data_IF_099868156471
#
_entry.id   IF_099868156471
#
_cell.length_a   1.000
_cell.length_b   1.000
_cell.length_c   1.000
_cell.angle_alpha   90.00
_cell.angle_beta   90.00
_cell.angle_gamma   90.00
#
_symmetry.space_group_name_H-M   'P 1'
#
loop_
_entity.id
_entity.type
_entity.pdbx_description
1 polymer ?
#
# COMPACT_ATOMS: atom_id res chain seq x y z
N UNK A 1 17.16 -0.84 2.93
CA UNK A 1 17.33 -0.22 1.66
C UNK A 1 18.04 -0.28 0.96
N UNK A 2 18.08 -0.62 0.02
CA UNK A 2 19.18 -0.16 -1.35
C UNK A 2 20.20 1.21 -1.17
N UNK A 3 21.20 0.34 -1.37
CA UNK A 3 22.56 1.50 -1.42
C UNK A 3 22.15 3.05 -2.06
N UNK A 4 21.91 2.45 -3.72
CA UNK A 4 21.42 3.73 -4.75
C UNK A 4 20.57 4.55 -4.30
N UNK A 5 19.69 4.04 -2.95
CA UNK A 5 18.73 4.99 -2.36
C UNK A 5 19.30 5.63 -1.49
N UNK A 6 20.40 5.27 -0.71
CA UNK A 6 21.10 5.78 0.66
C UNK A 6 21.57 6.88 0.09
N UNK A 7 22.30 6.38 -1.27
CA UNK A 7 23.44 7.57 -1.96
C UNK A 7 22.44 8.52 -2.66
N UNK A 8 21.50 8.71 -3.46
CA UNK A 8 20.63 9.67 -4.08
C UNK A 8 20.29 10.63 -2.84
N UNK A 9 19.48 10.04 -1.63
CA UNK A 9 19.45 11.18 -0.87
C UNK A 9 20.64 11.91 -0.14
N UNK A 10 21.73 11.61 -0.21
CA UNK A 10 23.07 11.93 0.56
C UNK A 10 23.66 12.70 -0.92
N UNK A 11 23.45 12.29 -2.14
CA UNK A 11 23.95 13.47 -2.96
C UNK A 11 22.97 14.37 -3.18
N UNK A 12 21.37 14.20 -2.87
CA UNK A 12 20.62 15.49 -2.64
C UNK A 12 21.43 16.62 -1.76
N UNK A 13 21.51 16.44 -0.28
CA UNK A 13 22.20 17.03 0.54
C UNK A 13 23.03 17.58 0.37
N UNK A 14 23.98 17.02 -0.41
CA UNK A 14 25.87 17.26 -1.04
C UNK A 14 25.61 18.23 -2.35
N UNK A 15 24.53 18.54 -3.27
CA UNK A 15 24.31 19.51 -3.93
C UNK A 15 23.70 20.72 -3.82
N UNK A 16 23.42 21.20 -2.37
CA UNK A 16 22.73 22.27 -1.53
C UNK A 16 21.63 22.26 -1.57
N UNK A 17 20.63 22.60 -0.64
CA UNK A 17 19.32 22.64 -0.34
C UNK A 17 18.71 24.04 -1.01
N UNK A 18 17.80 23.83 -2.15
CA UNK A 18 16.60 25.34 -2.26
C UNK A 18 15.47 24.97 -2.16
N UNK A 19 14.80 25.82 -2.86
CA UNK A 19 13.21 25.37 -2.78
C UNK A 19 12.49 26.11 -4.44
N UNK A 20 11.98 25.44 -4.77
CA UNK A 20 11.15 25.65 -6.24
C UNK A 20 10.78 27.14 -6.29
N UNK A 21 10.54 27.79 -7.83
CA UNK A 21 10.40 28.97 -8.04
C UNK A 21 11.31 30.05 -7.93
N UNK A 22 12.66 29.86 -7.67
CA UNK A 22 13.88 30.31 -7.86
C UNK A 22 14.21 30.74 -9.00
N UNK A 23 14.43 31.33 -9.46
CA UNK A 23 15.64 32.11 -10.78
C UNK A 23 16.62 31.50 -10.69
N UNK A 24 17.33 30.73 -10.22
CA UNK A 24 19.00 30.22 -9.63
C UNK A 24 19.10 28.31 -9.92
N UNK A 25 19.87 28.31 -10.22
CA UNK A 25 20.33 27.13 -10.82
C UNK A 25 19.93 25.58 -9.43
N UNK A 26 20.48 26.28 -8.36
CA UNK A 26 19.70 25.17 -7.13
C UNK A 26 18.43 25.27 -7.08
N UNK A 27 17.34 26.24 -7.56
CA UNK A 27 16.18 26.14 -7.72
C UNK A 27 15.75 25.09 -8.57
N UNK A 28 16.22 25.15 -9.89
CA UNK A 28 15.88 24.32 -11.15
C UNK A 28 16.29 22.92 -11.10
N UNK A 29 17.27 22.05 -10.24
CA UNK A 29 17.78 21.50 -9.64
C UNK A 29 16.36 20.51 -8.98
N UNK A 30 16.10 21.32 -8.30
CA UNK A 30 15.01 21.25 -7.16
C UNK A 30 14.03 20.55 -7.75
N UNK A 31 13.21 21.64 -8.88
CA UNK A 31 12.23 21.20 -10.22
C UNK A 31 12.08 20.03 -10.61
N UNK A 32 13.72 19.76 -11.11
CA UNK A 32 14.21 18.71 -11.92
C UNK A 32 13.68 17.48 -11.24
N UNK A 33 14.19 17.38 -9.47
CA UNK A 33 14.49 16.50 -8.31
C UNK A 33 12.63 15.78 -8.50
N UNK A 34 11.71 16.94 -8.42
CA UNK A 34 10.31 17.01 -8.41
C UNK A 34 9.73 15.90 -9.13
N UNK A 35 9.95 16.73 -10.26
CA UNK A 35 9.74 16.31 -11.82
C UNK A 35 10.04 14.85 -12.11
N UNK A 36 11.29 14.36 -11.69
CA UNK A 36 11.75 12.95 -11.25
C UNK A 36 11.03 11.70 -10.71
N UNK A 37 10.89 12.40 -9.80
CA UNK A 37 9.51 12.09 -8.40
C UNK A 37 8.54 12.02 -9.19
N UNK A 38 7.77 12.57 -9.90
CA UNK A 38 6.73 12.16 -10.46
C UNK A 38 6.70 11.18 -11.35
N UNK A 39 7.62 11.45 -12.47
CA UNK A 39 7.66 10.39 -13.61
C UNK A 39 7.91 8.61 -12.90
N UNK A 40 8.55 8.83 -11.71
CA UNK A 40 9.01 7.59 -11.15
C UNK A 40 7.64 7.11 -10.30
N UNK A 41 6.66 8.01 -9.95
CA UNK A 41 5.65 7.91 -9.30
C UNK A 41 4.45 7.36 -10.57
N UNK A 42 4.35 7.90 -11.25
CA UNK A 42 3.93 8.02 -12.64
C UNK A 42 3.89 6.27 -13.24
N UNK A 43 5.28 5.81 -13.20
CA UNK A 43 5.38 4.81 -14.11
C UNK A 43 5.31 3.49 -13.20
N UNK A 44 5.53 3.83 -11.40
CA UNK A 44 5.37 2.99 -10.01
C UNK A 44 3.41 2.49 -10.07
N UNK A 45 3.11 3.36 -10.16
CA UNK A 45 1.25 3.22 -10.44
C UNK A 45 0.36 3.19 -11.45
N UNK A 46 0.98 3.20 -12.54
CA UNK A 46 0.31 3.10 -13.78
C UNK A 46 -0.70 4.19 -14.34
N UNK A 47 0.01 5.79 -13.77
CA UNK A 47 -0.72 6.58 -14.24
C UNK A 47 -0.09 7.46 -14.60
N UNK A 48 -0.48 9.41 -15.20
CA UNK A 48 0.26 10.20 -15.65
C UNK A 48 1.13 11.12 -14.54
N UNK A 49 1.94 11.45 -14.43
CA UNK A 49 3.18 12.12 -13.70
C UNK A 49 2.19 13.37 -13.11
N UNK A 50 1.62 14.45 -13.95
CA UNK A 50 0.68 15.20 -13.19
C UNK A 50 -0.63 14.84 -12.64
N UNK A 51 -0.64 13.56 -12.34
CA UNK A 51 -1.77 12.73 -11.02
C UNK A 51 -1.15 12.21 -10.14
N UNK A 52 0.45 12.44 -9.93
CA UNK A 52 0.98 12.12 -8.81
C UNK A 52 0.81 13.41 -7.73
N UNK A 53 0.96 13.42 -6.17
CA UNK A 53 0.52 13.62 -5.62
C UNK A 53 1.78 13.33 -3.83
N UNK A 54 2.55 14.01 -3.60
CA UNK A 54 3.19 13.96 -2.42
C UNK A 54 3.06 14.31 -1.28
N UNK A 55 3.46 13.94 -0.13
CA UNK A 55 3.00 14.39 0.94
C UNK A 55 3.65 13.77 2.49
N UNK A 56 3.74 14.07 3.13
CA UNK A 56 4.61 13.66 4.68
C UNK A 56 4.69 11.51 4.87
N UNK A 57 3.22 11.62 4.69
CA UNK A 57 2.85 9.98 4.37
C UNK A 57 1.48 9.55 3.88
N UNK A 58 1.10 8.14 3.82
CA UNK A 58 -0.28 8.06 2.90
C UNK A 58 -1.52 8.21 4.32
N UNK A 59 -1.38 7.85 5.19
CA UNK A 59 -2.20 8.37 6.21
C UNK A 59 -2.58 9.95 6.27
N UNK A 60 -1.45 10.73 6.32
CA UNK A 60 -2.04 12.07 6.23
C UNK A 60 -2.83 12.42 4.65
N UNK A 61 -2.24 12.02 3.79
CA UNK A 61 -2.76 12.21 2.44
C UNK A 61 -4.28 11.76 2.21
N UNK A 62 -4.40 10.38 3.02
CA UNK A 62 -5.72 10.16 3.15
C UNK A 62 -6.59 10.81 3.89
N UNK A 63 -6.25 11.61 4.88
CA UNK A 63 -6.81 12.85 5.62
C UNK A 63 -7.13 13.84 4.93
N UNK A 64 -5.96 14.28 4.34
CA UNK A 64 -6.27 15.24 3.28
C UNK A 64 -7.36 15.17 2.00
N UNK A 65 -7.26 14.12 1.74
CA UNK A 65 -8.59 14.00 0.71
C UNK A 65 -9.73 13.72 1.10
N UNK A 66 -9.71 12.87 2.45
CA UNK A 66 -10.69 12.71 3.23
C UNK A 66 -11.55 14.02 3.58
N UNK A 67 -10.69 14.63 4.12
CA UNK A 67 -11.31 16.18 4.13
C UNK A 67 -12.40 17.23 3.13
N UNK A 68 -11.67 16.81 2.45
CA UNK A 68 -11.74 17.71 0.58
C UNK A 68 -12.93 17.14 0.34
N UNK A 69 -12.90 15.41 0.24
CA UNK A 69 -14.61 14.73 -0.18
C UNK A 69 -15.74 15.46 0.95
N UNK A 70 -15.33 15.33 2.02
CA UNK A 70 -16.37 15.49 3.24
C UNK A 70 -17.63 16.96 2.67
N UNK A 71 -16.63 17.54 1.98
CA UNK A 71 -17.22 18.80 1.26
C UNK A 71 -18.29 18.26 -0.01
N UNK A 72 -18.11 17.52 -0.59
CA UNK A 72 -18.90 16.86 -1.32
C UNK A 72 -19.68 16.54 -1.23
N UNK A 73 -20.09 15.87 0.05
CA UNK A 73 -21.26 14.80 0.21
C UNK A 73 -22.11 15.03 1.44
N UNK A 74 -23.03 15.13 1.91
CA UNK A 74 -23.87 15.42 2.84
C UNK A 74 -25.15 14.54 3.41
N UNK A 75 -26.14 14.66 4.42
CA UNK A 75 -26.77 13.71 4.70
C UNK A 75 -27.93 13.30 3.26
N UNK A 76 -27.98 11.90 3.80
CA UNK A 76 -28.43 10.82 2.55
C UNK A 76 -27.58 10.51 1.79
N UNK A 77 -26.39 10.85 1.84
CA UNK A 77 -25.41 9.60 0.77
C UNK A 77 -24.49 8.97 1.79
N UNK A 78 -23.81 8.07 1.11
CA UNK A 78 -23.51 6.76 1.79
C UNK A 78 -22.30 6.76 0.93
N UNK A 79 -20.97 5.97 2.16
CA UNK A 79 -19.43 5.87 2.04
C UNK A 79 -19.59 4.18 2.34
N UNK A 80 -18.82 3.22 1.66
CA UNK A 80 -18.65 2.33 1.87
C UNK A 80 -17.10 1.95 2.19
N UNK A 81 -16.85 0.74 3.25
CA UNK A 81 -15.14 0.37 3.75
C UNK A 81 -15.74 -0.96 3.89
N UNK A 82 -14.18 -1.47 3.69
CA UNK A 82 -14.26 -2.70 4.27
C UNK A 82 -13.26 -3.27 5.80
N UNK A 83 -13.84 -4.15 6.54
CA UNK A 83 -12.95 -4.94 7.58
C UNK A 83 -11.63 -5.40 7.24
N UNK A 84 -11.56 -5.65 5.81
CA UNK A 84 -10.12 -6.03 5.58
C UNK A 84 -8.60 -5.46 5.85
N UNK A 85 -9.33 -3.73 5.21
CA UNK A 85 -8.36 -2.94 5.56
C UNK A 85 -7.35 -2.42 6.86
N UNK A 86 -5.95 -1.73 6.84
CA UNK A 86 -5.47 -0.97 7.26
C UNK A 86 -6.39 0.05 7.54
N UNK A 87 -6.41 0.41 9.08
CA UNK A 87 -7.41 1.83 9.32
C UNK A 87 -7.34 2.98 8.76
N UNK A 88 -5.60 3.41 8.36
CA UNK A 88 -5.67 4.42 7.57
C UNK A 88 -6.30 4.36 6.19
N UNK A 89 -7.04 3.65 5.88
CA UNK A 89 -7.76 3.50 4.20
C UNK A 89 -9.48 3.03 4.61
N UNK A 90 -9.90 3.23 6.36
CA UNK A 90 -11.00 3.90 7.08
C UNK A 90 -11.75 4.72 7.71
N UNK A 91 -10.52 5.26 8.95
CA UNK A 91 -10.71 5.94 9.72
C UNK A 91 -11.00 7.60 9.03
N UNK A 92 -10.02 7.79 7.75
CA UNK A 92 -10.57 9.02 7.33
C UNK A 92 -11.90 8.97 6.53
N UNK A 93 -12.36 8.27 5.63
CA UNK A 93 -13.22 8.13 5.18
C UNK A 93 -14.57 8.14 6.81
N UNK A 94 -14.95 7.08 7.05
CA UNK A 94 -15.41 7.18 8.38
C UNK A 94 -15.87 8.51 8.89
N UNK A 95 -14.77 9.54 9.25
CA UNK A 95 -14.56 10.58 9.99
C UNK A 95 -15.12 11.92 9.05
N UNK A 96 -15.03 11.50 7.88
CA UNK A 96 -15.52 12.33 6.42
C UNK A 96 -17.02 12.51 6.54
N UNK A 97 -17.43 10.84 6.46
CA UNK A 97 -18.74 10.29 6.26
C UNK A 97 -19.46 11.23 7.27
N UNK A 98 -19.28 10.82 8.38
CA UNK A 98 -20.00 11.73 9.81
C UNK A 98 -19.68 12.47 9.81
N UNK A 99 -18.86 13.47 9.36
CA UNK A 99 -18.84 15.03 9.78
C UNK A 99 -19.70 15.66 8.67
N UNK A 100 -19.97 14.92 7.78
CA UNK A 100 -20.71 15.26 6.78
C UNK A 100 -22.43 14.90 6.88
N UNK A 101 -22.66 14.02 8.25
CA UNK A 101 -24.12 13.91 7.98
C UNK A 101 -24.25 12.51 6.98
N UNK A 102 -23.76 11.85 6.60
CA UNK A 102 -23.45 10.96 5.49
C UNK A 102 -23.09 9.44 6.61
N UNK A 103 -24.22 8.35 5.80
CA UNK A 103 -24.11 7.22 6.46
C UNK A 103 -22.69 6.14 6.25
N UNK A 104 -22.45 5.34 6.79
CA UNK A 104 -21.20 4.31 6.45
C UNK A 104 -21.63 2.82 6.38
N UNK A 105 -21.42 1.84 5.50
CA UNK A 105 -21.63 0.33 5.95
C UNK A 105 -19.96 0.04 5.64
N UNK A 106 -19.86 -1.54 6.33
CA UNK A 106 -18.89 -1.61 6.61
C UNK A 106 -19.42 -3.31 5.67
N UNK A 107 -18.13 -3.42 4.53
CA UNK A 107 -18.03 -4.80 4.30
C UNK A 107 -17.50 -5.92 4.77
N UNK A 108 -18.27 -7.03 4.88
CA UNK A 108 -17.57 -8.19 6.10
C UNK A 108 -16.37 -8.75 5.15
N UNK A 109 -15.73 -9.63 5.95
CA UNK A 109 -14.90 -10.59 5.52
C UNK A 109 -15.37 -12.28 5.91
N UNK A 110 -14.89 -13.13 5.29
CA UNK A 110 -15.25 -14.66 5.59
C UNK A 110 -14.20 -14.38 6.52
N UNK A 111 -14.38 -15.28 7.77
CA UNK A 111 -14.14 -15.35 8.92
C UNK A 111 -12.41 -16.53 9.09
N UNK A 112 -12.82 -17.70 7.59
CA UNK A 112 -12.43 -19.04 7.58
C UNK A 112 -10.99 -18.46 6.53
N UNK A 113 -11.06 -17.54 6.24
CA UNK A 113 -9.68 -17.73 4.63
C UNK A 113 -9.85 -16.15 4.81
N UNK A 114 -10.32 -15.16 5.72
CA UNK A 114 -9.91 -13.38 5.75
C UNK A 114 -10.37 -13.32 4.11
N UNK A 115 -11.05 -13.65 3.36
CA UNK A 115 -11.45 -12.90 2.00
C UNK A 115 -12.63 -12.09 2.25
N UNK A 116 -12.97 -11.13 0.95
CA UNK A 116 -13.79 -10.13 1.17
C UNK A 116 -14.91 -11.15 1.13
N UNK A 117 -16.50 -10.66 1.64
CA UNK A 117 -17.64 -11.24 1.40
C UNK A 117 -18.09 -10.51 0.21
N UNK A 118 -18.30 -11.33 -0.64
CA UNK A 118 -19.02 -10.63 -2.15
C UNK A 118 -20.76 -10.28 -1.68
N UNK A 119 -21.48 -11.28 -0.81
CA UNK A 119 -22.58 -11.03 -0.50
C UNK A 119 -22.54 -9.73 0.32
N UNK A 120 -21.83 -9.82 1.41
CA UNK A 120 -21.56 -8.35 1.45
C UNK A 120 -21.29 -6.93 0.84
N UNK A 121 -20.81 -7.08 -0.11
CA UNK A 121 -20.28 -6.02 -0.81
C UNK A 121 -20.84 -5.66 -1.97
N UNK A 122 -22.25 -6.95 -2.63
CA UNK A 122 -22.75 -6.51 -3.42
C UNK A 122 -24.47 -5.98 -2.73
N UNK A 123 -24.51 -6.05 -1.46
CA UNK A 123 -25.20 -5.69 -0.52
C UNK A 123 -25.21 -3.98 -0.37
N UNK A 124 -24.00 -3.66 -0.31
CA UNK A 124 -23.45 -2.44 0.54
C UNK A 124 -23.49 -1.42 -0.96
N UNK A 125 -23.57 -2.06 -2.10
CA UNK A 125 -23.41 -1.27 -3.21
C UNK A 125 -24.94 -0.77 -3.75
N UNK A 126 -25.97 -1.55 -3.37
CA UNK A 126 -27.46 -1.60 -3.62
C UNK A 126 -27.90 -0.54 -2.93
N UNK A 127 -27.01 0.29 -2.12
CA UNK A 127 -27.41 2.37 -1.36
C UNK A 127 -26.64 3.34 -2.34
N UNK A 128 -26.00 3.07 -3.70
CA UNK A 128 -25.56 3.81 -4.64
C UNK A 128 -24.43 4.95 -3.52
N UNK A 129 -23.24 3.98 -3.09
CA UNK A 129 -22.43 4.53 -2.10
C UNK A 129 -21.64 5.66 -3.33
N UNK A 130 -21.36 6.81 -2.77
CA UNK A 130 -20.84 8.24 -3.78
C UNK A 130 -19.23 7.61 -3.42
N UNK A 131 -18.82 6.87 -2.49
CA UNK A 131 -17.40 6.06 -2.33
C UNK A 131 -16.98 5.03 -1.90
N UNK A 132 -16.37 4.29 -2.23
CA UNK A 132 -16.37 2.51 -2.10
C UNK A 132 -14.84 2.92 -1.73
N UNK A 133 -14.19 2.45 -0.73
CA UNK A 133 -12.95 2.61 -0.45
C UNK A 133 -12.17 0.75 0.15
N UNK A 134 -11.31 0.34 -0.50
CA UNK A 134 -10.57 -0.54 -0.09
C UNK A 134 -9.47 -0.85 -0.42
N UNK A 135 -8.44 -1.77 0.64
CA UNK A 135 -7.18 -2.77 0.33
C UNK A 135 -7.39 -3.09 -1.23
N UNK A 136 -5.84 -3.42 -1.87
CA UNK A 136 -5.70 -4.66 -2.85
C UNK A 136 -4.62 -5.45 -1.95
N UNK A 137 -4.63 -5.14 -1.17
CA UNK A 137 -3.87 -6.51 -0.06
C UNK A 137 -4.13 -5.95 0.85
N UNK A 138 -4.31 -7.39 1.99
CA UNK A 138 -4.25 -7.16 3.41
C UNK A 138 -2.98 -7.28 4.23
N UNK A 139 -2.55 -5.83 5.21
CA UNK A 139 -1.44 -5.98 5.52
C UNK A 139 -1.07 -6.96 7.09
N UNK A 140 -2.43 -7.85 7.31
CA UNK A 140 -2.46 -8.24 8.18
C UNK A 140 -2.00 -10.17 8.07
N UNK A 141 -2.91 -10.65 6.78
CA UNK A 141 -3.17 -11.86 6.25
C UNK A 141 -2.50 -12.20 5.33
N UNK A 142 -1.84 -10.95 4.23
CA UNK A 142 -1.78 -11.21 3.18
C UNK A 142 -2.44 -11.71 1.79
N UNK A 143 -4.28 -11.93 2.08
CA UNK A 143 -5.08 -11.69 1.27
C UNK A 143 -5.65 -10.32 0.28
N UNK A 144 -5.06 -11.03 -1.22
CA UNK A 144 -5.21 -10.09 -2.25
C UNK A 144 -6.58 -9.83 -2.62
N UNK A 145 -7.38 -9.09 -2.74
CA UNK A 145 -8.47 -8.63 -2.84
C UNK A 145 -8.88 -8.61 -4.40
N UNK A 146 -9.79 -9.25 -5.33
CA UNK A 146 -10.76 -9.42 -6.36
C UNK A 146 -10.85 -7.61 -7.16
N UNK A 147 -9.59 -7.05 -6.95
CA UNK A 147 -10.04 -5.51 -7.71
C UNK A 147 -10.67 -5.75 -8.25
N UNK A 148 -10.37 -5.71 -9.77
CA UNK A 148 -11.11 -5.40 -10.64
C UNK A 148 -12.14 -5.29 -11.06
N UNK A 149 -12.94 -6.61 -10.44
CA UNK A 149 -14.24 -6.90 -10.07
C UNK A 149 -14.66 -6.39 -8.94
N UNK A 150 -14.17 -5.76 -8.20
CA UNK A 150 -14.91 -4.63 -6.99
C UNK A 150 -15.12 -3.61 -7.43
N UNK A 151 -14.15 -2.84 -7.97
CA UNK A 151 -13.98 -1.45 -9.09
C UNK A 151 -14.91 -1.72 -9.92
N UNK A 152 -14.66 -2.25 -10.64
CA UNK A 152 -15.89 -2.59 -11.90
C UNK A 152 -17.66 -2.11 -11.26
N UNK A 153 -18.02 -3.20 -10.33
CA UNK A 153 -19.22 -3.02 -9.40
C UNK A 153 -19.51 -1.80 -8.73
N UNK A 154 -18.18 -1.23 -8.28
CA UNK A 154 -18.68 0.19 -7.69
C UNK A 154 -19.03 0.80 -9.01
N UNK A 155 -17.95 0.96 -9.70
CA UNK A 155 -18.07 1.82 -10.92
C UNK A 155 -19.59 1.99 -11.34
N UNK A 156 -20.14 1.10 -11.24
CA UNK A 156 -21.18 0.39 -12.37
C UNK A 156 -22.68 0.87 -11.24
N UNK A 157 -22.26 1.23 -9.94
CA UNK A 157 -23.29 1.66 -8.76
C UNK A 157 -23.24 3.65 -8.64
N UNK A 158 -22.23 4.09 -9.68
CA UNK A 158 -21.95 5.40 -9.47
C UNK A 158 -20.86 5.96 -8.17
N UNK A 159 -20.46 5.09 -7.88
CA UNK A 159 -19.57 5.12 -6.61
C UNK A 159 -18.09 5.93 -7.34
N UNK A 160 -16.91 6.95 -6.91
CA UNK A 160 -15.36 7.09 -6.45
C UNK A 160 -15.05 5.69 -6.16
N UNK A 161 -14.14 5.14 -6.33
CA UNK A 161 -13.30 4.35 -5.94
C UNK A 161 -12.06 4.79 -5.47
N UNK A 162 -11.46 4.32 -4.02
CA UNK A 162 -9.72 4.67 -3.21
C UNK A 162 -9.21 3.33 -2.87
N UNK A 163 -8.11 2.94 -3.29
CA UNK A 163 -7.79 1.82 -3.28
C UNK A 163 -6.33 2.17 -2.23
N UNK A 164 -6.15 1.56 -1.37
CA UNK A 164 -5.07 1.31 -0.58
C UNK A 164 -4.13 0.02 -1.04
N UNK A 165 -2.86 0.61 -1.89
CA UNK A 165 -1.99 0.39 -2.42
C UNK A 165 -0.48 -0.65 -1.75
N UNK A 166 -0.85 0.13 -0.58
CA UNK A 166 0.32 0.61 0.26
C UNK A 166 0.92 -0.75 0.71
N UNK A 167 0.28 -1.91 1.06
CA UNK A 167 0.81 -3.42 1.02
C UNK A 167 1.12 -3.95 -0.33
N UNK A 168 0.59 -3.58 -0.88
CA UNK A 168 0.53 -4.40 -2.20
C UNK A 168 1.82 -4.24 -3.02
N UNK A 169 2.30 -2.75 -3.00
CA UNK A 169 2.78 -2.57 -4.52
C UNK A 169 4.71 -2.89 -4.13
N UNK A 170 4.59 -3.58 -2.86
CA UNK A 170 6.26 -4.12 -2.84
C UNK A 170 5.66 -5.43 -3.42
N UNK A 171 4.75 -5.98 -4.08
CA UNK A 171 4.69 -7.79 -4.29
C UNK A 171 4.35 -7.88 -5.66
N UNK A 172 3.49 -6.39 -6.33
CA UNK A 172 2.77 -6.83 -7.29
C UNK A 172 2.49 -4.97 -8.46
N UNK A 173 2.68 -5.56 -9.84
CA UNK A 173 2.54 -3.89 -10.22
C UNK A 173 1.46 -3.27 -10.16
N UNK A 174 1.38 -1.96 -10.07
CA UNK A 174 -0.37 -1.42 -9.41
C UNK A 174 -0.16 -1.06 -10.95
N UNK A 175 -1.51 -0.81 -11.49
CA UNK A 175 -1.56 -0.04 -12.85
C UNK A 175 -3.12 1.02 -12.62
N UNK A 176 -3.41 1.71 -12.16
CA UNK A 176 -4.68 2.81 -11.56
C UNK A 176 -5.54 2.92 -13.13
N UNK A 177 -5.23 3.45 -14.04
CA UNK A 177 -5.82 3.48 -15.53
C UNK A 177 -6.28 2.11 -15.85
N UNK A 178 -5.35 1.13 -15.56
CA UNK A 178 -6.37 -0.62 -16.11
C UNK A 178 -7.19 -0.64 -15.24
N UNK A 179 -6.64 -0.73 -13.68
CA UNK A 179 -7.76 -0.94 -12.75
C UNK A 179 -8.84 -0.05 -13.00
N UNK A 180 -9.34 1.18 -13.18
CA UNK A 180 -10.33 1.74 -13.41
C UNK A 180 -10.56 2.62 -11.70
N UNK A 181 -9.87 2.28 -10.53
CA UNK A 181 -10.41 3.59 -9.67
C UNK A 181 -9.54 4.88 -9.84
N UNK A 182 -10.62 5.36 -8.74
CA UNK A 182 -10.21 7.12 -8.74
C UNK A 182 -9.14 7.06 -8.02
N UNK A 183 -8.16 6.90 -6.91
CA UNK A 183 -7.40 6.81 -6.08
C UNK A 183 -6.79 5.56 -5.63
N UNK A 184 -5.35 5.93 -5.90
CA UNK A 184 -4.29 4.72 -5.01
C UNK A 184 -3.35 5.70 -4.33
N UNK A 185 -3.23 4.66 -3.33
CA UNK A 185 -2.50 5.16 -2.07
C UNK A 185 -1.26 4.49 -1.64
N UNK A 186 0.35 4.96 -1.99
CA UNK A 186 1.08 4.74 -1.48
C UNK A 186 2.24 4.54 -0.99
N UNK A 187 2.67 3.91 0.11
CA UNK A 187 3.64 4.47 1.04
C UNK A 187 5.25 3.93 0.61
N UNK A 188 6.11 4.91 -0.13
CA UNK A 188 7.21 4.97 -0.39
C UNK A 188 8.36 4.13 0.54
N UNK A 189 8.28 4.21 1.32
CA UNK A 189 9.09 3.17 2.48
C UNK A 189 9.03 1.57 2.72
N UNK A 190 7.86 1.24 2.01
CA UNK A 190 7.42 -0.07 1.63
C UNK A 190 7.58 -0.42 0.61
N UNK A 191 8.00 0.58 -0.73
CA UNK A 191 8.87 0.33 -1.83
C UNK A 191 9.85 0.74 -1.79
N UNK A 192 10.75 0.10 -0.97
CA UNK A 192 12.39 0.39 -0.21
C UNK A 192 12.78 1.65 -0.43
N UNK A 193 12.44 2.75 -0.58
CA UNK A 193 12.04 4.36 -0.50
C UNK A 193 12.01 4.92 0.75
N UNK A 194 12.59 6.20 1.35
CA UNK A 194 11.87 6.96 2.09
C UNK A 194 10.84 6.97 2.73
N UNK A 195 10.55 7.96 3.73
CA UNK A 195 8.98 7.62 4.67
C UNK A 195 8.88 9.30 4.13
N UNK A 196 8.11 8.88 3.36
CA UNK A 196 6.47 9.91 2.77
C UNK A 196 5.71 8.99 1.96
N UNK A 197 4.56 9.67 1.45
CA UNK A 197 3.38 9.49 1.21
C UNK A 197 3.36 9.83 -0.34
N UNK A 198 2.80 8.69 -1.06
CA UNK A 198 2.31 9.13 -2.07
C UNK A 198 0.45 8.42 -2.49
N UNK A 199 0.22 9.73 -3.64
CA UNK A 199 -1.14 9.13 -4.49
C UNK A 199 -1.00 9.74 -5.64
N UNK A 200 -1.46 8.41 -6.55
CA UNK A 200 -1.98 9.13 -8.00
C UNK A 200 -3.59 8.84 -7.52
N UNK A 201 -4.39 9.82 -8.34
CA UNK A 201 -5.54 10.05 -8.42
C UNK A 201 -5.98 10.36 -9.97
N UNK A 202 -7.18 10.44 -10.17
CA UNK A 202 -7.99 10.65 -11.39
C UNK A 202 -8.33 12.47 -11.38
N UNK A 203 -7.76 13.11 -12.32
CA UNK A 203 -8.21 14.45 -12.93
C UNK A 203 -9.26 14.54 -12.43
N UNK A 204 -10.64 13.96 -12.36
CA UNK A 204 -11.93 14.44 -12.24
C UNK A 204 -10.99 14.77 -9.80
N UNK A 205 -11.04 13.97 -9.56
CA UNK A 205 -10.56 13.57 -7.89
C UNK A 205 -10.17 15.13 -7.66
N UNK A 206 -8.55 15.11 -8.12
CA UNK A 206 -7.74 16.05 -8.25
C UNK A 206 -8.24 17.69 -8.53
N UNK A 207 -8.96 17.72 -9.59
CA UNK A 207 -9.38 18.84 -10.03
C UNK A 207 -11.02 19.48 -9.50
N UNK A 208 -11.32 18.74 -9.17
CA UNK A 208 -13.06 19.05 -9.06
C UNK A 208 -13.34 19.22 -6.86
N UNK A 209 -12.25 18.37 -6.34
CA UNK A 209 -12.36 18.41 -5.00
C UNK A 209 -11.24 19.99 -4.84
N UNK A 210 -11.93 20.10 -3.49
CA UNK A 210 -11.29 21.23 -2.52
C UNK A 210 -9.95 21.05 -1.51
N UNK A 211 -9.09 21.08 -1.86
CA UNK A 211 -7.75 21.03 -1.20
C UNK A 211 -7.85 21.84 0.44
N UNK A 212 -7.94 21.93 1.71
CA UNK A 212 -7.45 22.75 2.31
C UNK A 212 -5.74 23.34 2.01
N UNK A 213 -5.95 24.81 1.61
CA UNK A 213 -4.68 25.23 1.22
C UNK A 213 -4.28 26.44 1.89
N UNK A 214 -2.98 26.75 1.96
CA UNK A 214 -2.50 28.47 2.45
C UNK A 214 -2.63 29.38 1.03
N UNK A 215 -3.66 31.04 1.48
CA UNK A 215 -3.73 31.71 0.46
C UNK A 215 -2.70 32.07 -0.59
N UNK A 216 -1.40 31.67 -0.39
CA UNK A 216 -0.67 31.86 -1.59
C UNK A 216 -0.55 30.85 -2.76
N UNK A 217 -1.05 29.77 -2.20
CA UNK A 217 -1.31 28.76 -3.10
C UNK A 217 -2.51 28.50 -3.92
N UNK A 218 -3.71 29.53 -3.49
CA UNK A 218 -4.77 29.61 -4.08
C UNK A 218 -4.67 28.97 -6.28
N UNK A 219 -3.86 29.29 -6.52
CA UNK A 219 -3.45 29.61 -7.83
C UNK A 219 -2.65 28.28 -8.44
N UNK A 220 -2.19 27.38 -7.18
CA UNK A 220 -1.64 26.28 -8.15
C UNK A 220 -2.27 25.18 -8.37
N UNK A 221 -2.35 24.40 -9.82
CA UNK A 221 -3.01 23.70 -10.34
C UNK A 221 -2.20 21.88 -9.84
N UNK A 222 -3.09 21.12 -10.11
CA UNK A 222 -3.05 19.76 -10.00
C UNK A 222 -1.71 19.45 -10.51
N UNK A 223 -0.71 18.50 -9.63
CA UNK A 223 -0.71 17.98 -8.37
C UNK A 223 -0.63 18.97 -7.82
N UNK A 224 0.38 19.99 -7.70
CA UNK A 224 0.67 21.04 -6.47
C UNK A 224 -0.55 21.42 -5.63
N UNK A 225 -1.61 22.06 -6.04
CA UNK A 225 -2.70 22.33 -5.30
C UNK A 225 -2.95 21.93 -3.88
N UNK A 226 -2.51 19.93 -4.41
CA UNK A 226 -2.74 19.19 -3.03
C UNK A 226 -0.96 18.92 -2.22
N UNK A 227 -0.20 19.67 -2.31
CA UNK A 227 0.70 19.35 -1.71
C UNK A 227 0.90 20.49 -0.47
N UNK A 228 0.59 20.31 0.60
CA UNK A 228 0.61 21.14 2.05
C UNK A 228 2.36 21.73 2.47
N UNK A 229 2.88 23.15 2.06
CA UNK A 229 4.31 22.99 2.54
C UNK A 229 5.12 22.83 1.18
N UNK A 230 6.37 23.32 1.95
CA UNK A 230 7.50 22.83 1.36
C UNK A 230 8.16 21.25 1.37
N UNK A 231 7.91 20.43 0.38
CA UNK A 231 8.02 18.69 0.19
C UNK A 231 9.44 18.32 0.58
N UNK A 232 9.32 17.27 1.04
CA UNK A 232 10.91 16.58 1.35
C UNK A 232 11.46 15.75 -0.28
N UNK A 233 12.20 16.85 -0.51
CA UNK A 233 12.88 16.69 -1.81
C UNK A 233 13.90 15.83 -1.91
N UNK A 234 14.77 16.11 -0.83
CA UNK A 234 15.99 14.69 0.10
C UNK A 234 14.95 13.26 -0.55
N UNK A 235 13.60 12.90 0.16
CA UNK A 235 12.60 11.84 -0.22
C UNK A 235 12.28 11.71 -1.07
N UNK A 236 12.39 12.57 -1.94
CA UNK A 236 11.80 12.47 -3.37
C UNK A 236 12.77 11.69 -4.73
N UNK A 237 14.14 12.09 -4.33
CA UNK A 237 15.00 11.73 -4.35
C UNK A 237 15.86 10.09 -4.71
N UNK A 238 15.73 10.12 -3.34
CA UNK A 238 15.56 8.51 -2.76
C UNK A 238 14.48 7.69 -3.20
N UNK A 239 13.25 8.23 -3.60
CA UNK A 239 11.89 7.29 -3.92
C UNK A 239 12.04 7.57 -5.60
N UNK A 240 12.68 8.21 -6.21
CA UNK A 240 12.94 7.91 -7.71
C UNK A 240 13.97 6.94 -7.80
N UNK A 241 15.02 7.00 -7.01
CA UNK A 241 16.15 5.72 -6.85
C UNK A 241 15.31 4.48 -6.42
N UNK A 242 14.64 4.01 -5.78
CA UNK A 242 14.01 3.02 -4.98
C UNK A 242 13.08 2.48 -6.35
N UNK A 243 12.04 3.48 -7.44
CA UNK A 243 11.67 2.92 -7.99
C UNK A 243 12.89 2.24 -9.18
N UNK A 244 13.80 3.17 -9.65
CA UNK A 244 15.00 2.91 -10.59
C UNK A 244 15.69 1.22 -9.90
N UNK A 245 15.71 1.10 -8.78
CA UNK A 245 16.23 -0.21 -8.08
C UNK A 245 15.40 -1.16 -8.38
N UNK A 246 13.60 -1.07 -8.37
CA UNK A 246 12.82 -2.21 -9.03
C UNK A 246 12.94 -2.03 -10.48
N UNK A 247 13.10 -1.27 -11.10
CA UNK A 247 12.99 -1.56 -12.65
C UNK A 247 14.36 -2.17 -12.83
N UNK A 248 16.02 -1.94 -12.19
CA UNK A 248 16.83 -2.68 -12.42
C UNK A 248 16.77 -4.48 -12.49
N UNK A 249 15.73 -4.80 -11.06
CA UNK A 249 15.43 -6.37 -11.41
C UNK A 249 14.92 -6.74 -12.26
N UNK A 250 14.11 -5.90 -12.92
CA UNK A 250 12.89 -6.00 -14.11
C UNK A 250 14.51 -6.49 -15.58
N UNK A 251 14.78 -5.47 -15.52
CA UNK A 251 15.72 -5.05 -16.95
C UNK A 251 16.59 -6.42 -16.62
N UNK A 252 17.05 -7.09 -15.53
CA UNK A 252 18.34 -7.56 -15.60
C UNK A 252 17.57 -9.19 -15.84
N UNK A 253 16.54 -9.63 -15.12
CA UNK A 253 16.07 -10.81 -15.38
C UNK A 253 15.30 -10.72 -16.81
N UNK A 254 15.93 -10.19 -17.94
CA UNK A 254 15.19 -10.23 -19.05
C UNK A 254 16.40 -10.18 -20.04
N UNK A 255 17.36 -9.73 -19.33
CA UNK A 255 18.97 -9.97 -19.74
C UNK A 255 19.50 -8.80 -20.79
N UNK A 256 18.41 -7.35 -20.33
CA UNK A 256 18.79 -6.03 -20.99
C UNK A 256 19.87 -5.45 -19.99
N UNK A 257 20.68 -4.83 -20.86
CA UNK A 257 21.40 -3.57 -20.16
C UNK A 257 20.99 -2.80 -19.38
N UNK A 258 21.32 -1.81 -18.36
CA UNK A 258 20.74 -0.81 -18.08
C UNK A 258 20.28 0.06 -18.47
N UNK A 259 18.88 0.25 -18.36
CA UNK A 259 17.97 0.82 -19.66
C UNK A 259 17.94 2.39 -19.27
N UNK A 260 18.12 3.44 -20.11
CA UNK A 260 17.55 4.75 -19.80
C UNK A 260 16.60 4.97 -19.46
N UNK A 261 16.04 6.47 -19.12
CA UNK A 261 14.31 6.83 -18.46
C UNK A 261 13.87 7.07 -19.53
N UNK A 262 12.74 6.70 -19.55
CA UNK A 262 11.51 6.94 -20.64
C UNK A 262 10.49 5.49 -20.33
N UNK A 263 9.32 5.53 -21.37
CA UNK A 263 8.91 4.23 -21.37
C UNK A 263 9.14 3.30 -21.31
N UNK A 264 10.57 2.50 -21.23
CA UNK A 264 10.80 1.38 -20.87
C UNK A 264 11.57 1.43 -19.17
N UNK A 265 11.02 2.30 -18.66
CA UNK A 265 10.88 1.85 -17.15
C UNK A 265 9.62 1.23 -16.37
N UNK A 266 8.48 1.84 -17.13
CA UNK A 266 7.20 1.18 -16.53
C UNK A 266 7.04 -0.28 -16.98
N UNK A 267 7.89 -0.78 -18.62
CA UNK A 267 7.77 -2.03 -18.98
C UNK A 267 8.79 -2.70 -18.02
N UNK A 268 9.91 -2.25 -17.01
CA UNK A 268 10.90 -3.28 -16.77
C UNK A 268 10.20 -3.48 -15.48
N UNK A 269 9.84 -2.30 -14.57
CA UNK A 269 8.68 -2.48 -13.47
C UNK A 269 7.81 -3.59 -13.40
N UNK A 270 7.36 -4.16 -14.78
CA UNK A 270 5.91 -5.07 -15.02
C UNK A 270 6.64 -6.65 -15.13
N UNK A 271 7.98 -6.11 -15.72
CA UNK A 271 9.16 -7.57 -15.74
C UNK A 271 9.57 -7.81 -14.16
N UNK A 272 9.78 -6.48 -13.43
CA UNK A 272 10.36 -6.70 -12.06
C UNK A 272 9.43 -7.70 -11.50
N UNK A 273 7.92 -7.13 -11.25
CA UNK A 273 7.03 -7.58 -10.75
C UNK A 273 6.10 -9.08 -10.97
N UNK A 274 6.19 -9.77 -11.73
CA UNK A 274 6.71 -10.97 -12.71
C UNK A 274 7.74 -11.54 -11.72
N UNK A 275 8.84 -10.96 -11.83
CA UNK A 275 10.05 -11.94 -11.68
C UNK A 275 9.92 -12.62 -9.62
N UNK A 276 9.42 -10.83 -9.21
CA UNK A 276 9.66 -10.72 -7.70
C UNK A 276 8.33 -11.80 -7.19
N UNK A 277 6.79 -11.78 -8.18
CA UNK A 277 5.74 -12.49 -7.51
C UNK A 277 6.37 -14.21 -8.05
N UNK A 278 6.87 -14.86 -9.39
CA UNK A 278 7.20 -15.74 -9.01
C UNK A 278 8.11 -16.62 -7.54
N UNK A 279 9.09 -15.91 -7.56
CA UNK A 279 9.97 -16.00 -6.46
C UNK A 279 9.39 -15.89 -5.05
N UNK A 280 8.38 -15.10 -4.86
CA UNK A 280 7.63 -14.82 -3.10
C UNK A 280 6.28 -16.10 -3.46
N UNK A 281 5.96 -16.58 -4.57
CA UNK A 281 5.37 -17.52 -4.31
C UNK A 281 5.96 -18.64 -4.31
N UNK A 282 7.41 -18.48 -4.82
CA UNK A 282 8.14 -19.87 -3.89
C UNK A 282 8.06 -20.18 -2.55
N UNK A 283 8.40 -18.79 -2.27
CA UNK A 283 8.22 -18.58 -0.51
C UNK A 283 7.48 -18.70 0.37
N UNK A 284 6.44 -18.17 -0.46
CA UNK A 284 5.08 -18.35 0.21
C UNK A 284 4.40 -20.14 0.27
N UNK A 285 4.52 -21.02 -0.85
CA UNK A 285 4.50 -22.44 -0.83
C UNK A 285 4.92 -22.99 0.33
N UNK A 286 6.71 -22.46 -0.12
CA UNK A 286 7.63 -23.48 1.03
C UNK A 286 6.97 -23.18 2.88
N UNK A 287 6.59 -21.90 3.12
CA UNK A 287 6.07 -21.31 4.19
C UNK A 287 4.26 -22.18 4.65
N UNK A 288 3.97 -22.38 3.82
CA UNK A 288 1.89 -22.55 3.73
C UNK A 288 2.62 -24.56 3.87
N UNK A 289 3.36 -24.96 3.15
CA UNK A 289 3.31 -25.94 3.44
C UNK A 289 4.42 -27.20 4.94
N UNK A 290 5.18 -26.01 5.06
CA UNK A 290 5.73 -26.41 6.12
C UNK A 290 4.98 -26.06 7.31
N UNK A 291 4.09 -24.86 7.72
CA UNK A 291 3.20 -24.69 8.74
C UNK A 291 2.37 -25.48 8.92
N UNK A 292 2.00 -26.16 7.95
CA UNK A 292 0.73 -26.89 8.42
C UNK A 292 0.84 -28.61 8.59
N UNK A 293 2.49 -28.73 9.02
CA UNK A 293 3.03 -30.00 9.80
C UNK A 293 2.99 -29.21 11.19
N UNK A 294 2.91 -28.27 11.20
CA UNK A 294 3.49 -27.87 13.07
C UNK A 294 2.26 -27.92 13.71
N UNK A 295 2.21 -28.68 14.44
CA UNK A 295 1.00 -28.83 15.66
C UNK A 295 1.44 -27.79 16.25
N UNK A 296 0.20 -27.15 17.30
CA UNK A 296 -0.19 -25.81 17.44
C UNK A 296 0.28 -24.85 17.30
N UNK A 297 0.57 -24.92 16.35
CA UNK A 297 0.30 -23.48 15.52
C UNK A 297 -1.10 -22.93 14.35
N UNK A 298 -1.25 -21.89 14.88
CA UNK A 298 -2.89 -21.51 13.95
C UNK A 298 -2.32 -20.25 12.73
N UNK A 299 -2.34 -20.42 11.51
CA UNK A 299 -2.92 -19.84 10.37
C UNK A 299 -4.03 -18.88 10.22
N UNK A 300 -3.76 -17.70 9.94
CA UNK A 300 -4.94 -17.19 10.04
C UNK A 300 -5.17 -16.55 8.71
N UNK A 301 -6.33 -16.28 8.00
CA UNK A 301 -6.00 -16.11 6.08
C UNK A 301 -6.12 -17.38 5.15
N UNK A 302 -5.62 -17.20 4.14
CA UNK A 302 -5.60 -18.11 3.10
C UNK A 302 -4.74 -19.23 3.30
N UNK A 303 -5.14 -20.19 3.65
CA UNK A 303 -3.94 -20.95 3.77
C UNK A 303 -3.77 -22.19 2.76
N UNK A 304 -4.84 -22.53 1.86
CA UNK A 304 -4.45 -23.29 0.68
C UNK A 304 -3.44 -22.72 -0.37
N UNK A 305 -2.39 -23.82 -0.68
CA UNK A 305 -1.10 -23.47 -1.45
C UNK A 305 -1.85 -23.32 -2.61
N UNK A 306 -2.59 -24.12 -3.15
CA UNK A 306 -3.58 -24.00 -4.52
C UNK A 306 -3.52 -22.36 -4.85
N UNK A 307 -3.95 -21.82 -3.87
CA UNK A 307 -4.61 -20.27 -4.07
C UNK A 307 -3.57 -19.10 -3.94
N UNK A 308 -2.01 -19.51 -4.37
CA UNK A 308 -1.04 -18.31 -4.08
C UNK A 308 -1.21 -17.39 -4.86
N UNK A 309 -2.36 -17.10 -5.66
CA UNK A 309 -2.43 -15.86 -6.56
C UNK A 309 -3.15 -15.09 -5.83
N UNK A 310 -4.28 -15.59 -4.30
CA UNK A 310 -4.96 -14.88 -3.91
C UNK A 310 -4.29 -13.89 -2.67
N UNK A 311 -2.87 -14.17 -2.62
CA UNK A 311 -2.73 -13.41 -1.37
C UNK A 311 -0.81 -12.99 -1.54
N UNK A 312 -0.43 -12.49 -0.74
CA UNK A 312 1.14 -11.79 -0.68
C UNK A 312 1.67 -13.01 0.03
N UNK A 313 2.95 -12.55 0.28
CA UNK A 313 3.93 -13.66 1.46
C UNK A 313 3.68 -13.38 3.09
N UNK A 314 2.79 -13.01 3.23
CA UNK A 314 2.24 -12.31 4.65
C UNK A 314 1.48 -13.06 4.99
N UNK A 315 1.60 -13.83 6.19
CA UNK A 315 1.20 -14.48 7.64
C UNK A 315 0.95 -13.85 8.97
N UNK A 316 -0.40 -14.40 9.45
CA UNK A 316 -0.43 -13.86 10.57
C UNK A 316 -0.84 -15.50 11.19
N UNK A 317 0.09 -15.39 12.24
CA UNK A 317 -0.19 -16.92 13.21
C UNK A 317 -0.42 -16.76 14.47
N UNK A 318 -0.95 -18.00 15.15
CA UNK A 318 -0.82 -17.69 16.94
C UNK A 318 -0.07 -18.92 16.88
N UNK A 319 0.96 -19.55 18.21
CA UNK A 319 1.42 -20.41 18.68
C UNK A 319 1.00 -20.40 19.99
N UNK A 320 -0.27 -21.82 19.61
CA UNK A 320 -0.43 -22.06 21.04
C UNK A 320 -1.37 -21.36 21.57
N UNK A 321 -1.41 -21.45 23.26
CA UNK A 321 -2.03 -19.93 24.03
C UNK A 321 -0.98 -19.05 24.48
N UNK A 322 0.14 -19.01 24.10
CA UNK A 322 1.29 -17.60 23.88
C UNK A 322 0.40 -16.85 23.35
N UNK A 323 0.80 -15.73 24.27
CA UNK A 323 0.71 -14.42 23.78
C UNK A 323 1.34 -13.89 22.90
N UNK A 324 0.81 -13.36 21.34
CA UNK A 324 1.60 -12.84 20.47
C UNK A 324 2.76 -12.10 20.73
N UNK A 325 2.82 -11.30 21.56
CA UNK A 325 4.09 -10.63 22.04
C UNK A 325 5.36 -11.73 22.54
N UNK A 326 4.64 -12.37 23.31
CA UNK A 326 5.84 -13.81 23.72
C UNK A 326 6.37 -14.00 22.74
N UNK A 327 5.76 -14.91 21.60
CA UNK A 327 5.90 -15.28 20.68
C UNK A 327 6.85 -14.73 19.84
N UNK A 328 6.37 -13.35 19.32
CA UNK A 328 7.44 -12.29 18.81
C UNK A 328 8.98 -12.21 19.47
N UNK A 329 8.83 -11.99 21.37
CA UNK A 329 10.17 -11.97 21.92
C UNK A 329 11.09 -12.95 21.57
N UNK A 330 10.22 -14.47 21.46
CA UNK A 330 11.33 -15.58 21.74
C UNK A 330 12.09 -15.75 20.13
N UNK A 331 10.91 -15.20 18.93
CA UNK A 331 11.71 -14.98 17.65
C UNK A 331 12.93 -14.33 17.64
N UNK A 332 12.98 -13.02 18.24
CA UNK A 332 13.80 -11.86 18.74
C UNK A 332 15.29 -11.93 19.18
N UNK A 333 14.93 -12.73 19.56
CA UNK A 333 15.73 -13.83 20.32
C UNK A 333 16.97 -14.81 19.78
N UNK A 334 16.23 -15.57 18.86
CA UNK A 334 16.56 -16.45 17.20
C UNK A 334 17.03 -14.95 16.18
N UNK A 335 17.29 -14.09 16.40
CA UNK A 335 17.18 -12.86 15.18
C UNK A 335 16.71 -13.21 14.41
N UNK A 336 14.92 -13.48 14.34
CA UNK A 336 14.14 -13.58 13.61
C UNK A 336 12.99 -12.32 13.96
N UNK A 337 12.99 -11.12 12.94
CA UNK A 337 12.14 -9.99 13.59
C UNK A 337 10.86 -10.00 12.84
N UNK A 338 10.28 -9.64 13.83
CA UNK A 338 8.18 -10.20 13.49
C UNK A 338 7.85 -8.48 13.94
N UNK A 339 6.48 -8.70 13.63
CA UNK A 339 5.64 -8.19 14.18
C UNK A 339 4.66 -9.25 14.96
N UNK A 340 4.15 -7.97 16.48
CA UNK A 340 2.97 -8.48 16.94
C UNK A 340 1.71 -7.40 16.75
N UNK A 341 0.89 -7.97 17.44
CA UNK A 341 -0.22 -7.11 17.60
C UNK A 341 -1.97 -7.28 16.31
N UNK A 342 -2.28 -6.17 16.03
CA UNK A 342 -3.43 -6.57 15.06
C UNK A 342 -3.06 -5.37 13.82
N UNK A 343 -1.53 -4.30 13.82
CA UNK A 343 -1.34 -4.03 12.38
C UNK A 343 -1.70 -2.85 12.23
N UNK A 344 -2.95 -2.42 12.72
CA UNK A 344 -3.96 -1.28 12.53
C UNK A 344 -4.94 -1.66 11.63
N UNK A 345 -4.92 -3.26 11.15
CA UNK A 345 -6.17 -3.93 10.76
C UNK A 345 -7.22 -4.22 11.68
N UNK A 346 -7.77 -3.30 12.50
CA UNK A 346 -8.49 -3.43 13.95
C UNK A 346 -9.82 -3.91 13.42
N UNK A 347 -10.53 -4.03 12.42
CA UNK A 347 -11.77 -4.31 12.26
C UNK A 347 -11.91 -5.78 11.60
N UNK A 348 -10.60 -6.70 11.03
CA UNK A 348 -10.07 -7.87 10.64
C UNK A 348 -10.03 -8.38 12.11
N UNK A 349 -9.16 -7.83 12.77
CA UNK A 349 -9.02 -8.69 14.31
C UNK A 349 -9.79 -9.03 14.96
N UNK A 350 -10.95 -7.74 15.35
CA UNK A 350 -12.10 -7.82 15.60
C UNK A 350 -13.23 -8.90 15.28
N UNK A 351 -13.28 -9.22 14.21
CA UNK A 351 -14.23 -10.09 13.27
C UNK A 351 -13.53 -11.50 13.13
N UNK A 352 -12.03 -11.75 13.69
CA UNK A 352 -11.45 -12.85 13.74
C UNK A 352 -11.34 -13.66 14.79
N UNK A 353 -12.06 -12.14 16.12
CA UNK A 353 -12.16 -12.56 17.43
C UNK A 353 -10.95 -12.64 18.56
N UNK A 354 -9.72 -11.59 17.36
CA UNK A 354 -8.37 -11.54 17.85
C UNK A 354 -7.66 -10.32 18.48
N UNK A 355 -9.00 -9.72 18.41
CA UNK A 355 -8.60 -8.12 19.27
C UNK A 355 -8.14 -7.73 20.71
N UNK A 356 -8.89 -8.46 21.06
CA UNK A 356 -9.18 -8.70 22.99
C UNK A 356 -7.55 -9.17 23.70
N UNK A 357 -7.02 -10.58 22.18
CA UNK A 357 -6.13 -11.37 22.26
C UNK A 357 -4.87 -11.17 22.04
N UNK A 358 -4.64 -9.80 22.11
CA UNK A 358 -3.74 -9.51 21.48
C UNK A 358 -2.95 -9.65 20.20
N UNK A 359 -4.02 -9.76 18.91
CA UNK A 359 -3.88 -10.21 17.67
C UNK A 359 -3.06 -11.45 17.24
N UNK A 360 -2.23 -10.95 16.60
CA UNK A 360 -1.42 -12.21 15.85
C UNK A 360 0.27 -11.65 15.92
N UNK A 361 1.23 -13.22 15.77
CA UNK A 361 2.38 -12.74 14.97
C UNK A 361 2.62 -12.60 13.25
N UNK A 362 3.32 -11.57 12.83
CA UNK A 362 2.91 -11.17 11.35
C UNK A 362 4.07 -11.49 11.05
N UNK A 363 4.31 -12.49 9.91
CA UNK A 363 5.37 -13.01 8.93
C UNK A 363 5.30 -12.67 7.77
N UNK A 364 6.39 -12.03 7.50
CA UNK A 364 6.15 -11.41 6.04
C UNK A 364 7.68 -11.71 5.19
N UNK A 365 7.68 -12.13 3.98
CA UNK A 365 8.91 -12.10 3.08
C UNK A 365 8.51 -11.31 1.75
N UNK A 366 10.15 -11.02 1.46
CA UNK A 366 9.83 -10.07 0.31
C UNK A 366 11.12 -11.05 -0.94
N UNK A 367 11.01 -10.41 -1.62
CA UNK A 367 12.03 -10.42 -2.82
C UNK A 367 13.26 -10.67 -2.47
N UNK A 368 14.05 -10.60 -1.40
CA UNK A 368 15.50 -10.74 -0.63
C UNK A 368 15.50 -11.62 0.32
N UNK A 369 14.23 -12.25 0.45
CA UNK A 369 14.64 -13.48 1.49
C UNK A 369 14.74 -14.79 0.81
N UNK A 370 15.51 -15.58 1.61
CA UNK A 370 15.60 -17.15 0.59
C UNK A 370 14.70 -17.84 1.39
N UNK A 371 14.82 -19.79 0.75
CA UNK A 371 14.19 -20.68 1.43
C UNK A 371 14.63 -20.83 2.38
N UNK A 372 16.07 -20.46 2.70
CA UNK A 372 16.71 -21.13 4.05
C UNK A 372 16.06 -20.12 5.02
N UNK A 373 15.84 -18.48 4.87
CA UNK A 373 15.14 -18.19 5.71
C UNK A 373 14.04 -18.37 6.06
N UNK A 374 12.99 -18.92 5.14
CA UNK A 374 11.84 -19.29 5.57
C UNK A 374 11.77 -21.01 6.38
N UNK A 375 12.63 -21.58 6.22
CA UNK A 375 12.86 -23.13 6.93
C UNK A 375 13.41 -22.41 8.47
N UNK A 376 14.01 -20.78 8.53
CA UNK A 376 14.99 -21.15 9.58
C UNK A 376 13.38 -20.62 10.74
N UNK A 377 12.27 -19.63 9.98
CA UNK A 377 11.15 -19.38 10.45
C UNK A 377 10.11 -20.30 11.13
N UNK A 378 9.87 -21.48 10.29
CA UNK A 378 9.33 -22.54 10.62
C UNK A 378 9.86 -23.34 11.88
N UNK A 379 11.30 -23.67 11.59
CA UNK A 379 11.77 -24.27 12.48
C UNK A 379 11.69 -23.71 13.73
N UNK A 380 11.58 -22.51 14.11
CA UNK A 380 11.30 -21.75 14.97
C UNK A 380 10.03 -21.64 15.70
N UNK A 381 9.11 -21.37 14.46
CA UNK A 381 8.03 -21.71 14.85
C UNK A 381 7.64 -23.30 15.58
N UNK A 382 8.42 -24.13 15.26
CA UNK A 382 8.20 -25.66 15.71
C UNK A 382 8.87 -25.60 17.24
N UNK A 383 9.73 -25.27 17.49
CA UNK A 383 10.25 -25.01 19.20
C UNK A 383 9.47 -24.45 19.85
N UNK A 384 8.59 -24.09 19.56
CA UNK A 384 7.55 -22.88 20.24
C UNK A 384 6.34 -23.14 20.74
N UNK A 385 6.00 -24.65 19.77
CA UNK A 385 4.91 -24.94 19.22
C UNK A 385 4.74 -25.97 20.84
#
# INVERSE_FOLDING_TARGET
MPDTVIDAVAAHFGRGISNMDGVFAASEDIEETVATARRAGADLAGADPHRIVFGTNSTSLLFHLSRSFARTIGPGDHVVVTRLDHDANVRPWVLAARDAGASVTWVDVRPDDATIDPESFDAALERAPKLVAFTLASNAVGTVTPAAEMVAKAKAAGALVAVDGVHIAQHRSIDLDALGADIVTISPYKVFGPHMGMVAATAEVLDEWHPYRVRPAEHYESPERWETGTQNHEAMAGFAAAVDYLAEIGATSQGLERQPAGGTRRAALIAAFDTIGAHERGLARRFLDGIAGIDGVRLYGIADAGRLDERTPTFAVRVGDAHPRETAKALAERGIFVWDGHYYAIELFDRLGLLETGGAVRIGFCHYHSVDEVDRVLGALAELA
#
